data_IF_836694657554
#
_entry.id   IF_836694657554
#
_cell.length_a   1.000
_cell.length_b   1.000
_cell.length_c   1.000
_cell.angle_alpha   90.00
_cell.angle_beta   90.00
_cell.angle_gamma   90.00
#
_symmetry.space_group_name_H-M   'P 1'
#
loop_
_entity.id
_entity.type
_entity.pdbx_description
1 polymer ?
#
# COMPACT_ATOMS: atom_id res chain seq x y z
N UNK A 1 2.00 79.29 -29.10
CA UNK A 1 3.20 79.22 -29.69
C UNK A 1 4.23 79.37 -28.79
N UNK A 2 5.49 78.87 -28.39
CA UNK A 2 6.36 79.42 -27.92
C UNK A 2 7.69 78.50 -27.72
N UNK A 3 8.37 77.98 -28.64
CA UNK A 3 9.77 76.81 -28.19
C UNK A 3 10.96 77.23 -28.14
N UNK A 4 11.69 76.90 -27.10
CA UNK A 4 12.89 77.50 -26.85
C UNK A 4 13.81 76.08 -26.50
N UNK A 5 15.08 75.90 -27.44
CA UNK A 5 15.74 74.68 -27.13
C UNK A 5 16.74 74.60 -26.34
N UNK A 6 17.67 73.38 -26.50
CA UNK A 6 19.08 73.39 -27.08
C UNK A 6 19.72 71.94 -26.08
N UNK A 7 20.00 71.06 -27.48
CA UNK A 7 21.42 70.59 -27.71
C UNK A 7 22.50 71.37 -27.03
N UNK A 8 23.83 70.59 -27.06
CA UNK A 8 24.43 69.25 -27.47
C UNK A 8 25.18 68.41 -27.02
N UNK A 9 25.91 67.46 -27.72
CA UNK A 9 27.48 66.69 -28.04
C UNK A 9 27.92 66.35 -26.34
N UNK A 10 28.29 64.84 -26.17
CA UNK A 10 29.43 64.34 -26.98
C UNK A 10 30.65 64.20 -26.76
N UNK A 11 31.25 63.25 -26.38
CA UNK A 11 32.75 62.80 -26.31
C UNK A 11 32.38 61.42 -26.07
N UNK A 12 32.91 60.72 -27.30
CA UNK A 12 33.14 58.62 -27.57
C UNK A 12 34.74 59.11 -27.02
N UNK A 13 35.39 58.22 -26.81
CA UNK A 13 35.98 56.39 -26.94
C UNK A 13 36.39 55.63 -26.19
N UNK A 14 36.93 54.27 -26.47
CA UNK A 14 36.89 53.23 -26.99
C UNK A 14 36.79 51.92 -26.44
N UNK A 15 36.17 50.95 -26.77
CA UNK A 15 36.84 49.00 -26.69
C UNK A 15 35.92 48.59 -27.21
N UNK A 16 36.44 47.76 -28.20
CA UNK A 16 35.53 46.28 -29.13
C UNK A 16 36.65 45.17 -28.27
N UNK A 17 36.15 43.87 -28.67
CA UNK A 17 34.31 43.20 -29.06
C UNK A 17 34.95 42.05 -28.03
N UNK A 18 33.67 41.16 -27.79
CA UNK A 18 33.77 39.67 -27.62
C UNK A 18 33.41 38.73 -26.69
N UNK A 19 31.76 37.79 -26.56
CA UNK A 19 32.59 36.16 -26.53
C UNK A 19 32.23 35.69 -24.99
N UNK A 20 30.31 34.91 -25.17
CA UNK A 20 30.23 33.95 -24.33
C UNK A 20 29.64 34.64 -22.59
N UNK A 21 28.54 34.14 -22.30
CA UNK A 21 27.63 32.98 -21.95
C UNK A 21 26.61 32.34 -22.27
N UNK A 22 26.50 31.75 -23.61
CA UNK A 22 25.37 30.99 -23.59
C UNK A 22 25.08 30.25 -22.48
N UNK A 23 24.37 30.75 -21.44
CA UNK A 23 24.22 29.86 -20.58
C UNK A 23 23.54 28.54 -20.80
N UNK A 24 23.91 26.92 -20.41
CA UNK A 24 22.92 25.60 -21.30
C UNK A 24 21.83 25.62 -20.42
N UNK A 25 20.50 25.94 -21.52
CA UNK A 25 19.35 25.33 -20.91
C UNK A 25 19.71 24.21 -20.47
N UNK A 26 19.00 24.17 -18.93
CA UNK A 26 19.02 22.94 -17.76
C UNK A 26 18.05 22.04 -18.65
N UNK A 27 18.48 20.78 -19.52
CA UNK A 27 17.71 19.77 -19.57
C UNK A 27 16.69 19.56 -18.44
N UNK A 28 15.35 19.71 -18.57
CA UNK A 28 14.34 19.04 -17.55
C UNK A 28 14.83 17.43 -17.55
N UNK A 29 15.52 16.71 -16.53
CA UNK A 29 15.33 15.47 -16.25
C UNK A 29 14.08 14.62 -17.21
N UNK A 30 14.89 13.92 -18.36
CA UNK A 30 14.21 13.20 -18.71
C UNK A 30 13.32 11.96 -18.03
N UNK A 31 12.33 12.50 -18.08
CA UNK A 31 10.98 11.43 -17.22
C UNK A 31 10.19 10.75 -18.30
N UNK A 32 11.81 9.73 -18.80
CA UNK A 32 11.83 8.43 -19.76
C UNK A 32 12.11 7.28 -19.77
N UNK A 33 12.35 7.18 -18.44
CA UNK A 33 12.86 5.88 -17.43
C UNK A 33 12.09 5.47 -16.69
N UNK A 34 11.10 6.51 -15.93
CA UNK A 34 9.99 5.95 -14.47
C UNK A 34 9.48 4.76 -15.00
N UNK A 35 9.59 3.80 -14.36
CA UNK A 35 9.30 1.90 -14.37
C UNK A 35 7.80 2.45 -13.92
N UNK A 36 6.81 1.90 -14.33
CA UNK A 36 5.32 2.26 -14.46
C UNK A 36 5.08 1.52 -13.24
N UNK A 37 4.39 2.08 -12.32
CA UNK A 37 4.05 1.57 -10.59
C UNK A 37 3.02 0.75 -11.34
N UNK A 38 3.78 -0.25 -10.55
CA UNK A 38 2.91 -1.82 -10.62
C UNK A 38 3.41 -2.56 -9.13
N UNK A 39 1.58 -3.04 -9.21
CA UNK A 39 1.78 -3.54 -7.94
C UNK A 39 2.37 -5.07 -8.32
N UNK A 40 3.42 -5.48 -7.82
CA UNK A 40 4.07 -7.02 -8.01
C UNK A 40 3.71 -7.69 -7.00
N UNK A 41 3.30 -7.97 -6.18
CA UNK A 41 3.39 -8.25 -4.96
C UNK A 41 3.91 -7.53 -3.60
N UNK A 42 4.51 -7.85 -2.29
CA UNK A 42 4.78 -7.62 -1.28
C UNK A 42 6.05 -7.91 -0.87
N UNK A 43 7.28 -6.61 -0.70
CA UNK A 43 8.64 -6.87 -1.14
C UNK A 43 9.11 -7.29 -1.79
N UNK A 44 10.17 -8.58 -1.23
CA UNK A 44 10.64 -9.23 -2.14
C UNK A 44 9.26 -10.73 -2.53
N UNK A 45 8.35 -10.50 -2.30
CA UNK A 45 7.67 -11.75 -2.73
C UNK A 45 6.65 -11.37 -4.13
N UNK A 46 6.86 -11.75 -5.11
CA UNK A 46 6.25 -11.10 -6.42
C UNK A 46 5.15 -12.11 -6.72
N UNK A 47 4.36 -11.90 -7.85
CA UNK A 47 3.18 -12.77 -8.43
C UNK A 47 3.87 -13.60 -8.79
N UNK A 48 3.37 -15.10 -8.76
CA UNK A 48 3.84 -16.14 -9.65
C UNK A 48 4.85 -16.86 -9.21
N UNK A 49 5.35 -16.80 -8.31
CA UNK A 49 6.19 -17.12 -7.09
C UNK A 49 5.29 -17.96 -6.40
N UNK A 50 6.33 -20.02 -6.40
CA UNK A 50 5.24 -21.01 -5.60
C UNK A 50 6.21 -20.45 -3.79
N UNK A 51 5.58 -21.59 -3.32
CA UNK A 51 5.85 -21.77 -2.31
C UNK A 51 6.93 -21.45 -1.37
N UNK A 52 8.08 -22.10 -1.94
CA UNK A 52 9.57 -22.19 -1.43
C UNK A 52 10.44 -20.97 -2.45
N UNK A 53 9.51 -20.16 -2.97
CA UNK A 53 10.36 -18.93 -3.07
C UNK A 53 9.66 -17.83 -2.53
N UNK A 54 8.20 -18.15 -1.89
CA UNK A 54 7.94 -16.66 -1.29
C UNK A 54 8.75 -17.41 0.44
N UNK A 55 8.91 -18.34 0.84
CA UNK A 55 9.52 -19.04 1.97
C UNK A 55 10.69 -18.15 2.12
N UNK A 56 11.03 -18.17 0.55
CA UNK A 56 12.90 -17.52 0.81
C UNK A 56 12.79 -16.00 0.55
N UNK A 57 11.79 -15.36 -0.04
CA UNK A 57 11.25 -14.11 0.22
C UNK A 57 11.16 -13.59 1.33
N UNK A 58 10.68 -14.63 2.33
CA UNK A 58 10.21 -14.40 3.81
C UNK A 58 11.08 -14.52 4.86
N UNK A 59 12.20 -15.52 4.46
CA UNK A 59 13.13 -15.21 4.98
C UNK A 59 14.32 -13.75 4.80
N UNK A 60 14.50 -13.60 3.55
CA UNK A 60 15.18 -12.15 3.02
C UNK A 60 14.73 -10.53 3.58
N UNK A 61 13.36 -11.07 4.05
CA UNK A 61 13.03 -9.82 4.08
C UNK A 61 12.76 -9.51 5.81
N UNK A 62 12.34 -10.29 6.38
CA UNK A 62 11.92 -10.65 7.94
C UNK A 62 12.70 -11.40 8.47
N UNK A 63 14.21 -12.33 8.35
CA UNK A 63 14.71 -13.04 8.89
C UNK A 63 14.18 -14.13 9.67
N UNK A 64 12.35 -14.32 8.64
CA UNK A 64 12.25 -15.63 9.73
C UNK A 64 12.92 -17.15 8.74
N UNK A 65 13.04 -17.97 9.21
CA UNK A 65 13.43 -19.52 8.86
C UNK A 65 12.05 -20.54 8.09
N UNK A 66 12.10 -20.49 6.99
CA UNK A 66 11.38 -21.00 6.21
C UNK A 66 10.31 -22.01 6.91
N UNK A 67 11.02 -22.99 8.35
CA UNK A 67 10.26 -23.39 8.71
C UNK A 67 9.80 -22.98 10.05
N UNK A 68 9.55 -21.66 10.55
CA UNK A 68 8.74 -20.65 10.88
C UNK A 68 7.44 -20.41 10.46
N UNK A 69 7.57 -20.29 9.08
CA UNK A 69 6.32 -19.96 8.19
C UNK A 69 5.35 -20.59 8.46
N UNK A 70 3.97 -20.63 9.06
CA UNK A 70 3.19 -21.59 9.29
C UNK A 70 2.47 -21.60 7.92
N UNK A 71 1.94 -22.84 7.47
CA UNK A 71 1.83 -23.47 6.02
C UNK A 71 -0.20 -24.19 6.56
N UNK A 72 -1.30 -23.73 5.72
CA UNK A 72 -2.28 -23.94 5.91
C UNK A 72 -3.40 -24.54 4.74
N UNK A 73 -4.08 -25.01 4.67
CA UNK A 73 -4.93 -24.94 3.12
C UNK A 73 -6.29 -24.60 3.35
N UNK A 74 -6.88 -23.16 2.65
CA UNK A 74 -8.07 -23.20 2.97
C UNK A 74 -9.06 -24.17 2.32
N UNK A 75 -9.71 -25.11 2.69
CA UNK A 75 -10.35 -26.13 1.97
C UNK A 75 -11.37 -25.83 1.64
N UNK A 76 -12.30 -24.48 1.39
CA UNK A 76 -13.20 -23.70 0.85
C UNK A 76 -12.25 -23.55 -0.68
N UNK A 77 -11.70 -22.74 -0.62
CA UNK A 77 -11.05 -22.24 -1.85
C UNK A 77 -9.71 -23.01 -2.28
N UNK A 78 -9.49 -23.90 -2.14
CA UNK A 78 -8.56 -24.90 -1.76
C UNK A 78 -7.38 -24.54 -2.31
N UNK A 79 -6.40 -23.05 -1.61
CA UNK A 79 -5.43 -22.40 -2.15
C UNK A 79 -4.97 -22.57 -0.58
N UNK A 80 -3.82 -22.73 -0.80
CA UNK A 80 -2.31 -22.64 0.38
C UNK A 80 -2.01 -21.19 0.67
N UNK A 81 -2.20 -21.06 2.16
CA UNK A 81 -1.83 -19.91 2.91
C UNK A 81 -0.44 -20.23 3.60
N UNK A 82 0.32 -19.34 3.64
CA UNK A 82 1.93 -18.73 4.03
C UNK A 82 1.24 -18.35 5.12
N UNK A 83 1.44 -18.34 6.48
CA UNK A 83 1.28 -17.35 7.55
C UNK A 83 2.93 -17.00 8.70
N UNK A 84 3.13 -15.61 9.22
CA UNK A 84 4.26 -15.01 9.75
C UNK A 84 3.39 -14.07 10.74
N UNK A 85 4.26 -13.87 11.79
CA UNK A 85 3.72 -12.84 12.25
C UNK A 85 5.03 -11.46 12.68
N UNK A 86 5.08 -10.75 12.23
CA UNK A 86 6.29 -9.71 12.39
C UNK A 86 5.88 -8.77 13.23
N UNK A 87 7.47 -8.56 14.12
CA UNK A 87 6.89 -7.59 15.11
C UNK A 87 6.41 -6.20 14.95
N UNK A 88 7.54 -5.39 14.00
CA UNK A 88 7.12 -4.71 13.90
C UNK A 88 7.38 -4.07 12.42
N UNK A 89 6.35 -4.38 11.64
CA UNK A 89 5.78 -4.00 10.13
C UNK A 89 5.93 -2.91 9.73
N UNK A 90 5.29 -2.04 10.19
CA UNK A 90 4.81 -0.50 10.16
C UNK A 90 5.14 0.12 11.35
N UNK A 91 6.30 0.92 11.64
CA UNK A 91 6.34 1.57 13.17
C UNK A 91 5.54 2.03 13.59
N UNK A 92 5.44 1.74 15.04
CA UNK A 92 4.07 2.10 16.10
C UNK A 92 3.16 1.45 15.81
N UNK A 93 2.33 0.38 14.80
CA UNK A 93 1.25 -0.10 14.42
C UNK A 93 1.22 -1.37 15.11
N UNK A 94 2.25 -1.36 15.88
CA UNK A 94 2.56 -3.30 16.40
C UNK A 94 2.57 -4.44 15.50
N UNK A 95 2.66 -5.72 16.06
CA UNK A 95 2.59 -6.76 15.49
C UNK A 95 1.71 -6.69 14.42
N UNK A 96 2.26 -7.30 13.40
CA UNK A 96 1.62 -7.66 11.86
C UNK A 96 1.37 -9.05 12.15
N UNK A 97 0.21 -9.50 11.16
CA UNK A 97 0.06 -10.68 10.61
C UNK A 97 -0.26 -10.84 9.08
N UNK A 98 0.79 -11.50 8.70
CA UNK A 98 1.18 -11.65 7.22
C UNK A 98 0.86 -12.71 6.51
N UNK A 99 -0.17 -12.98 5.58
CA UNK A 99 -0.42 -14.21 5.09
C UNK A 99 -0.70 -14.34 3.50
N UNK A 100 0.64 -15.09 2.85
CA UNK A 100 0.85 -15.06 1.50
C UNK A 100 -0.36 -16.01 1.49
N UNK A 101 -1.17 -15.87 -0.03
CA UNK A 101 -2.04 -17.02 -0.76
C UNK A 101 -1.79 -17.34 -2.20
N UNK A 102 -1.66 -18.87 -1.83
CA UNK A 102 -1.36 -19.12 -3.44
C UNK A 102 -2.83 -20.26 -3.91
N UNK A 103 -2.39 -19.46 -5.35
CA UNK A 103 -3.35 -20.20 -6.18
C UNK A 103 -4.03 -21.40 -6.20
N UNK A 104 -4.78 -21.87 -6.62
CA UNK A 104 -5.51 -23.78 -6.17
C UNK A 104 -4.95 -24.49 -7.47
N UNK A 105 -4.94 -23.65 -8.53
CA UNK A 105 -4.46 -24.13 -10.32
C UNK A 105 -3.17 -24.43 -9.81
N UNK A 106 -2.38 -23.02 -10.06
CA UNK A 106 -1.28 -22.37 -10.19
C UNK A 106 -0.11 -22.64 -9.27
N UNK A 107 -1.00 -22.89 -7.85
CA UNK A 107 0.20 -23.15 -6.92
C UNK A 107 1.30 -21.74 -6.83
N UNK A 108 0.59 -20.51 -7.29
CA UNK A 108 1.75 -19.36 -6.87
C UNK A 108 0.77 -18.37 -6.28
N UNK A 109 1.77 -17.19 -5.54
CA UNK A 109 1.30 -16.21 -4.98
C UNK A 109 0.43 -15.61 -5.86
N UNK A 110 -0.99 -15.16 -5.54
CA UNK A 110 -1.88 -14.65 -5.85
C UNK A 110 -2.26 -13.61 -4.70
N UNK A 111 -2.40 -13.80 -4.21
CA UNK A 111 -2.55 -12.96 -3.14
C UNK A 111 -1.78 -12.29 -1.60
N UNK A 112 -1.42 -10.88 -0.72
CA UNK A 112 -0.93 -10.66 0.22
C UNK A 112 -1.89 -9.91 1.34
N UNK A 113 -2.22 -10.48 2.39
CA UNK A 113 -3.25 -9.94 3.87
C UNK A 113 -1.96 -9.40 4.56
N UNK A 114 -2.14 -8.95 5.13
CA UNK A 114 -1.48 -7.88 6.31
C UNK A 114 -2.62 -7.39 7.46
N UNK A 115 -2.14 -8.10 8.46
CA UNK A 115 -3.55 -7.86 9.38
C UNK A 115 -3.11 -6.57 10.94
N UNK A 116 -3.34 -5.65 11.13
CA UNK A 116 -2.71 -5.20 12.25
C UNK A 116 -3.91 -4.97 13.64
N UNK A 117 -3.72 -5.27 14.72
CA UNK A 117 -5.33 -4.85 15.39
C UNK A 117 -4.64 -5.75 16.75
N UNK A 118 -5.89 -5.55 17.46
CA UNK A 118 -5.69 -6.35 19.38
C UNK A 118 -6.15 -7.30 18.69
N UNK A 119 -6.66 -8.13 17.58
CA UNK A 119 -6.43 -9.42 17.60
C UNK A 119 -5.31 -10.56 17.12
N UNK A 120 -4.43 -9.98 16.51
CA UNK A 120 -2.93 -10.26 16.24
C UNK A 120 -2.26 -9.59 17.44
N UNK A 121 -1.97 -8.64 18.23
CA UNK A 121 -1.50 -8.32 19.32
C UNK A 121 -2.24 -7.28 20.22
N UNK A 122 -2.33 -7.79 21.09
CA UNK A 122 -3.46 -7.76 22.49
C UNK A 122 -3.21 -6.57 23.29
N UNK A 123 -1.82 -5.88 23.38
CA UNK A 123 -0.94 -4.56 23.70
C UNK A 123 -1.36 -3.27 22.61
N UNK A 124 -1.78 -3.41 21.42
CA UNK A 124 -2.08 -2.54 20.59
C UNK A 124 -3.01 -1.64 20.93
N UNK A 125 -3.20 -0.10 20.98
CA UNK A 125 -3.79 0.79 21.41
C UNK A 125 -4.84 0.86 19.94
N UNK A 126 -6.04 1.18 19.92
CA UNK A 126 -6.88 1.57 18.75
C UNK A 126 -6.31 2.82 18.17
N UNK A 127 -5.92 3.76 18.98
CA UNK A 127 -5.25 4.74 18.27
C UNK A 127 -4.54 4.43 16.97
N UNK A 128 -3.31 3.79 17.30
CA UNK A 128 -2.73 3.45 16.98
C UNK A 128 -2.35 2.36 15.58
N UNK A 129 -3.58 1.84 15.63
CA UNK A 129 -4.27 1.26 14.33
C UNK A 129 -4.83 2.52 13.15
N UNK A 130 -5.08 3.37 14.29
CA UNK A 130 -5.83 4.34 12.63
C UNK A 130 -5.25 5.16 12.78
N UNK A 131 -3.84 6.15 13.50
CA UNK A 131 -2.73 6.55 12.75
C UNK A 131 -1.88 5.78 11.68
N UNK A 132 -1.50 4.37 11.74
CA UNK A 132 -1.15 3.60 10.82
C UNK A 132 -2.13 3.48 9.60
N UNK A 133 -3.23 3.43 9.90
CA UNK A 133 -4.32 3.82 8.67
C UNK A 133 -4.05 4.84 8.22
N UNK A 134 -4.20 6.01 8.74
CA UNK A 134 -3.90 7.01 8.16
C UNK A 134 -2.25 7.55 7.17
N UNK A 135 -1.28 6.84 7.81
CA UNK A 135 0.08 6.90 6.93
C UNK A 135 0.05 6.27 5.74
N UNK A 136 -0.36 5.10 5.64
CA UNK A 136 -0.89 4.06 4.25
C UNK A 136 -1.42 4.44 3.68
N UNK A 137 -2.71 5.48 3.91
CA UNK A 137 -3.29 5.79 2.84
C UNK A 137 -2.49 7.07 2.47
N UNK A 138 -2.26 8.07 2.82
CA UNK A 138 -0.97 9.28 2.27
C UNK A 138 0.06 8.40 1.65
N UNK A 139 0.75 7.42 2.02
CA UNK A 139 1.61 6.46 1.04
C UNK A 139 1.10 6.26 -0.28
N UNK A 140 -0.30 5.72 -0.01
CA UNK A 140 -1.02 4.79 -1.19
C UNK A 140 -1.43 6.23 -2.15
N UNK A 141 -1.77 7.12 -2.01
CA UNK A 141 -2.18 8.38 -2.58
C UNK A 141 -1.16 9.42 -3.28
N UNK A 142 0.00 8.95 -2.76
CA UNK A 142 1.35 9.18 -3.44
C UNK A 142 1.90 8.57 -4.60
N UNK A 143 1.08 7.41 -4.66
CA UNK A 143 1.69 6.28 -6.24
C UNK A 143 0.72 7.27 -7.08
N UNK A 144 1.15 6.49 -8.80
CA UNK A 144 0.18 7.08 -9.39
C UNK A 144 -0.68 5.87 -9.69
N UNK A 145 -1.58 5.05 -8.82
CA UNK A 145 -2.33 4.40 -9.30
C UNK A 145 -3.31 4.84 -10.49
N UNK A 146 -4.64 4.04 -11.18
CA UNK A 146 -5.35 4.53 -12.18
C UNK A 146 -6.59 5.14 -11.06
N UNK A 147 -6.83 6.69 -11.92
CA UNK A 147 -7.14 7.39 -11.35
C UNK A 147 -9.18 6.93 -10.79
N UNK A 148 -9.67 6.17 -12.03
CA UNK A 148 -10.81 5.85 -12.10
C UNK A 148 -11.14 4.68 -10.97
N UNK A 149 -10.29 4.06 -10.66
CA UNK A 149 -10.53 3.02 -9.36
C UNK A 149 -10.04 3.75 -8.08
N UNK A 150 -9.44 4.67 -7.85
CA UNK A 150 -9.19 5.41 -6.54
C UNK A 150 -9.99 5.56 -5.64
N UNK A 151 -10.33 4.84 -4.43
CA UNK A 151 -11.41 5.68 -3.42
C UNK A 151 -10.64 5.87 -2.23
N UNK A 152 -11.18 6.23 -1.11
CA UNK A 152 -10.71 6.73 -0.05
C UNK A 152 -11.32 7.37 0.92
N UNK A 153 -11.31 6.56 2.21
CA UNK A 153 -12.41 7.23 3.46
C UNK A 153 -13.95 7.09 3.21
N UNK A 154 -14.20 5.43 2.18
CA UNK A 154 -15.51 5.36 2.12
C UNK A 154 -16.14 4.47 3.30
N UNK A 155 -16.81 5.12 4.00
CA UNK A 155 -17.64 3.90 5.05
C UNK A 155 -18.77 3.24 4.27
N UNK A 156 -18.96 2.16 5.34
CA UNK A 156 -20.00 1.34 4.99
C UNK A 156 -20.61 0.89 6.10
N UNK A 157 -22.03 0.26 5.92
CA UNK A 157 -22.85 0.59 6.41
C UNK A 157 -22.97 -0.77 8.30
N UNK A 158 -21.86 -1.48 8.06
CA UNK A 158 -21.07 -2.40 8.63
C UNK A 158 -19.98 -2.05 9.71
N UNK A 159 -19.47 -0.88 9.64
CA UNK A 159 -18.73 -0.54 11.00
C UNK A 159 -17.43 -0.07 9.76
N UNK A 160 -17.53 -1.07 8.50
CA UNK A 160 -16.07 -0.96 7.78
C UNK A 160 -15.58 0.49 7.15
N UNK A 161 -14.69 0.81 7.40
CA UNK A 161 -14.15 2.05 6.10
C UNK A 161 -13.16 1.39 4.90
N UNK A 162 -13.11 1.65 3.80
CA UNK A 162 -12.51 1.72 2.97
C UNK A 162 -11.63 2.96 2.85
N UNK A 163 -10.67 2.94 3.69
CA UNK A 163 -9.28 4.05 3.93
C UNK A 163 -8.97 4.38 2.70
N UNK A 164 -8.51 3.05 1.50
CA UNK A 164 -8.01 3.70 0.32
C UNK A 164 -7.97 1.99 -0.50
N UNK A 165 -8.41 2.26 -1.57
CA UNK A 165 -8.46 1.36 -2.46
C UNK A 165 -8.02 1.80 -4.03
N UNK A 166 -7.03 1.03 -4.95
CA UNK A 166 -6.72 0.95 -5.95
C UNK A 166 -6.32 0.15 -7.00
N UNK A 167 -6.03 0.50 -8.01
CA UNK A 167 -5.24 -0.55 -9.18
C UNK A 167 -4.63 0.21 -9.58
N UNK A 168 -3.48 -0.29 -10.21
CA UNK A 168 -2.49 -0.31 -11.00
C UNK A 168 -3.06 -0.40 -12.95
N UNK A 169 -2.22 -0.17 -13.48
CA UNK A 169 -2.37 -0.65 -15.17
C UNK A 169 -2.85 -2.09 -15.70
N UNK A 170 -2.09 -3.29 -14.74
CA UNK A 170 -2.65 -4.64 -14.86
C UNK A 170 -3.34 -4.83 -14.26
N UNK A 171 -4.52 -3.92 -13.28
CA UNK A 171 -5.62 -3.94 -12.84
C UNK A 171 -5.08 -4.96 -11.48
N UNK A 172 -4.05 -4.92 -10.92
CA UNK A 172 -3.80 -5.51 -9.40
C UNK A 172 -4.44 -4.27 -8.46
N UNK A 173 -4.53 -5.39 -7.26
CA UNK A 173 -5.27 -3.84 -6.50
C UNK A 173 -5.11 -4.04 -5.31
N UNK A 174 -4.80 -2.53 -4.28
CA UNK A 174 -4.66 -2.13 -3.23
C UNK A 174 -5.75 -2.01 -2.47
N UNK A 175 -6.03 -2.62 -1.57
CA UNK A 175 -7.21 -2.01 -0.29
C UNK A 175 -6.90 -2.05 0.99
N UNK A 176 -7.41 -1.41 1.63
CA UNK A 176 -6.79 -1.04 2.88
C UNK A 176 -8.40 -0.39 3.39
N UNK A 177 -8.57 -1.20 4.38
CA UNK A 177 -9.19 -1.70 5.10
C UNK A 177 -9.65 -1.34 6.97
N UNK A 178 -10.16 -0.45 7.44
CA UNK A 178 -10.20 -0.26 8.66
C UNK A 178 -11.83 -0.93 9.31
N UNK A 179 -11.52 -2.17 10.43
CA UNK A 179 -12.86 -2.21 11.22
C UNK A 179 -12.88 -1.87 12.31
N UNK A 180 -13.66 -1.09 12.65
CA UNK A 180 -14.20 -0.78 13.95
C UNK A 180 -15.54 -1.57 14.61
N UNK A 181 -15.00 -2.80 16.02
CA UNK A 181 -16.11 -2.83 16.58
C UNK A 181 -16.24 -2.23 17.69
N UNK A 182 -17.36 -2.20 17.57
CA UNK A 182 -17.81 -1.45 19.06
C UNK A 182 -17.62 -2.34 20.67
N UNK A 183 -17.36 -1.72 21.82
CA UNK A 183 -17.09 -2.18 22.91
C UNK A 183 -18.32 -3.05 23.32
N UNK A 184 -18.26 -4.62 23.88
CA UNK A 184 -19.43 -5.11 24.26
C UNK A 184 -20.30 -4.12 25.26
N UNK A 185 -21.27 -4.06 25.80
CA UNK A 185 -22.26 -3.44 26.89
C UNK A 185 -21.56 -4.04 28.32
N UNK A 186 -21.10 -3.52 28.78
CA UNK A 186 -20.60 -3.59 30.33
C UNK A 186 -21.52 -5.04 30.97
N UNK A 187 -20.87 -5.96 31.48
CA UNK A 187 -21.40 -6.66 32.51
C UNK A 187 -22.19 -6.06 33.98
N UNK A 188 -24.14 -5.86 34.01
CA UNK A 188 -23.71 -5.06 35.43
C UNK A 188 -23.57 -5.47 36.67
N UNK A 189 -22.35 -6.71 36.68
CA UNK A 189 -21.76 -7.10 37.89
C UNK A 189 -20.33 -7.29 37.49
N UNK A 190 -19.53 -6.23 36.48
CA UNK A 190 -18.28 -6.68 36.27
C UNK A 190 -17.68 -5.30 37.10
N UNK A 191 -16.26 -6.19 37.87
CA UNK A 191 -15.96 -5.25 38.45
C UNK A 191 -14.20 -4.62 38.20
N UNK A 192 -14.81 -5.27 36.75
CA UNK A 192 -13.11 -5.17 35.97
C UNK A 192 -13.50 -3.93 34.66
N UNK A 193 -12.75 -3.20 34.04
CA UNK A 193 -13.32 -2.43 33.42
C UNK A 193 -13.50 -2.98 31.95
N UNK A 194 -14.70 -2.68 31.31
CA UNK A 194 -15.40 -3.29 30.11
C UNK A 194 -14.26 -3.35 28.93
N UNK A 195 -13.96 -4.52 28.07
CA UNK A 195 -13.34 -4.25 26.92
C UNK A 195 -13.56 -2.97 26.19
N UNK A 196 -12.47 -1.65 25.63
CA UNK A 196 -12.47 -0.95 24.75
C UNK A 196 -13.09 -1.29 23.54
N UNK A 197 -13.20 -0.97 22.43
CA UNK A 197 -13.66 -0.98 20.57
C UNK A 197 -12.04 -1.80 20.15
N UNK A 198 -12.37 -2.49 19.62
CA UNK A 198 -11.18 -3.69 18.90
C UNK A 198 -11.32 -2.75 17.37
N UNK A 199 -10.12 -2.32 17.13
CA UNK A 199 -9.82 -2.14 15.91
C UNK A 199 -9.10 -2.88 15.20
N UNK A 200 -9.40 -2.70 13.88
CA UNK A 200 -8.02 -3.54 12.82
C UNK A 200 -8.14 -3.64 11.77
N UNK A 201 -7.27 -3.21 11.20
CA UNK A 201 -6.67 -2.81 9.90
C UNK A 201 -6.28 -4.05 9.06
N UNK A 202 -6.91 -3.76 7.56
CA UNK A 202 -6.73 -5.14 6.74
C UNK A 202 -5.99 -4.14 5.58
N UNK A 203 -4.68 -4.81 4.80
CA UNK A 203 -4.11 -4.33 4.06
C UNK A 203 -4.31 -5.03 2.87
N UNK A 204 -4.81 -5.45 1.99
CA UNK A 204 -4.59 -6.76 0.68
C UNK A 204 -4.12 -6.06 -0.99
N UNK A 205 -3.01 -6.91 -1.12
CA UNK A 205 -2.45 -6.95 -2.15
C UNK A 205 -3.64 -7.58 -3.28
N UNK A 206 -3.52 -7.54 -4.19
CA UNK A 206 -4.66 -9.06 -5.13
C UNK A 206 -4.09 -8.37 -6.56
N UNK A 207 -3.82 -9.77 -6.71
CA UNK A 207 -3.17 -10.19 -8.36
C UNK A 207 -4.69 -9.78 -9.55
N UNK A 208 -5.76 -10.95 -9.35
CA UNK A 208 -6.47 -10.56 -9.87
C UNK A 208 -8.01 -10.51 -8.98
N UNK A 209 -8.37 -9.22 -8.82
CA UNK A 209 -10.16 -9.61 -8.16
C UNK A 209 -11.14 -10.85 -8.93
N UNK A 210 -10.88 -10.21 -10.20
CA UNK A 210 -12.20 -11.15 -11.42
C UNK A 210 -11.91 -12.27 -11.29
N UNK A 211 -11.05 -12.23 -11.82
CA UNK A 211 -10.57 -14.02 -11.75
C UNK A 211 -9.42 -14.71 -10.88
N UNK A 212 -9.89 -14.37 -9.50
CA UNK A 212 -8.86 -15.08 -8.85
C UNK A 212 -8.87 -17.08 -8.68
N UNK A 213 -7.37 -17.12 -9.04
CA UNK A 213 -7.01 -18.62 -8.59
C UNK A 213 -7.64 -19.55 -7.70
N UNK A 214 -9.29 -19.85 -7.37
CA UNK A 214 -8.98 -20.72 -6.19
C UNK A 214 -10.65 -21.26 -6.85
N UNK A 215 -10.63 -22.78 -6.33
CA UNK A 215 -11.58 -23.69 -6.23
C UNK A 215 -13.09 -22.59 -6.37
N UNK A 216 -13.78 -23.09 -7.62
CA UNK A 216 -14.86 -22.65 -7.49
C UNK A 216 -16.06 -23.50 -8.20
N UNK A 217 -17.45 -23.66 -7.19
CA UNK A 217 -18.50 -24.67 -7.79
C UNK A 217 -18.88 -24.11 -8.54
N UNK A 218 -19.08 -24.99 -9.82
CA UNK A 218 -19.97 -24.51 -11.42
C UNK A 218 -21.16 -24.81 -11.13
N UNK A 219 -22.32 -24.22 -11.79
CA UNK A 219 -23.80 -24.43 -11.59
C UNK A 219 -23.25 -25.87 -12.06
N UNK A 220 -24.61 -26.69 -11.89
CA UNK A 220 -25.01 -28.00 -11.83
C UNK A 220 -23.91 -28.74 -11.59
N UNK A 221 -22.93 -29.30 -10.84
CA UNK A 221 -22.38 -29.68 -9.80
C UNK A 221 -22.68 -30.37 -8.99
N UNK A 222 -23.88 -30.01 -8.09
CA UNK A 222 -24.39 -30.40 -6.87
C UNK A 222 -26.14 -30.66 -7.20
#
# INVERSE_FOLDING_TARGET
MLAAPLAPLAAAQPANPSKDEQQPAAQAPNAENAEPFQIDGFRSAHWGMTDAQVKAAIRKDFNIAPEKVQTEENASERTTVLTITVGDLLEGAGKARVSYILGYSGKKLIQVNIVWGTTVDPQTKPDRIVAAANQLRALFLSYPYQPDTVASNVPTADGTITVFQGQDAEKHMTLLRLVSTPAPPAPKNAKSESPGPTVVLFLSYVMDVRNPDVYRLKKGQF
#
